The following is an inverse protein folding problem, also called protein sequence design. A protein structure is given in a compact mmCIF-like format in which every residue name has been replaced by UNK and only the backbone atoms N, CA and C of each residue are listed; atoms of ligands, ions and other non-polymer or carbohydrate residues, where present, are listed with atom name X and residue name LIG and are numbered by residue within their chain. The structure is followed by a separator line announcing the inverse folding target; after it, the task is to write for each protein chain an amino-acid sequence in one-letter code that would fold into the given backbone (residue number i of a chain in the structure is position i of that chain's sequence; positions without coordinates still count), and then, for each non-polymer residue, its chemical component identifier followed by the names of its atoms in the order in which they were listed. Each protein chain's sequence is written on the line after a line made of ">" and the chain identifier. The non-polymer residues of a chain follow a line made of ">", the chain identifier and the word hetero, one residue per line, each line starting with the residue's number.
data_IF_549456219159
#
_entry.id   IF_549456219159
#
_cell.length_a   1.000
_cell.length_b   1.000
_cell.length_c   1.000
_cell.angle_alpha   90.00
_cell.angle_beta   90.00
_cell.angle_gamma   90.00
#
_symmetry.space_group_name_H-M   'P 1'
#
loop_
_entity.id
_entity.type
_entity.pdbx_description
1 polymer ?
#
# COMPACT_ATOMS: atom_id res chain seq x y z
N UNK A 1 4.34 -13.39 37.70
CA UNK A 1 4.12 -14.17 36.83
C UNK A 1 5.00 -13.70 34.97
N UNK A 2 5.15 -12.43 34.56
CA UNK A 2 5.79 -12.42 33.32
C UNK A 2 7.20 -12.50 33.30
N UNK A 3 7.88 -12.90 34.42
CA UNK A 3 9.02 -13.00 34.71
C UNK A 3 9.58 -14.26 34.80
N UNK A 4 8.57 -15.18 34.49
CA UNK A 4 8.78 -16.80 34.54
C UNK A 4 8.19 -17.33 33.30
N UNK A 5 8.98 -18.36 32.49
CA UNK A 5 8.45 -18.23 31.25
C UNK A 5 7.13 -19.65 30.92
N UNK A 6 7.11 -20.22 32.25
CA UNK A 6 5.82 -20.67 32.16
C UNK A 6 4.80 -20.28 32.55
N UNK A 7 5.05 -19.41 33.82
CA UNK A 7 4.10 -18.17 34.15
C UNK A 7 3.17 -17.21 33.13
N UNK A 8 4.10 -16.66 32.58
CA UNK A 8 4.11 -16.14 31.51
C UNK A 8 3.30 -16.20 30.17
N UNK A 9 3.39 -17.66 29.91
CA UNK A 9 2.26 -18.44 28.35
C UNK A 9 0.74 -17.77 29.57
N UNK A 10 0.61 -18.64 30.51
CA UNK A 10 -0.49 -18.16 31.18
C UNK A 10 -1.16 -16.74 31.06
N UNK A 11 -0.18 -15.87 31.74
CA UNK A 11 -0.51 -14.26 31.75
C UNK A 11 -1.18 -13.67 30.07
N UNK A 12 0.34 -14.14 29.36
CA UNK A 12 -0.09 -13.98 27.70
C UNK A 12 -1.64 -14.02 27.29
N UNK A 13 -1.67 -15.47 27.58
CA UNK A 13 -3.15 -16.26 27.28
C UNK A 13 -4.46 -15.38 27.45
N UNK A 14 -4.51 -15.04 28.89
CA UNK A 14 -5.14 -14.24 29.87
C UNK A 14 -5.20 -12.77 28.85
N UNK A 15 -3.95 -12.18 28.25
CA UNK A 15 -4.30 -11.25 28.10
C UNK A 15 -4.53 -10.96 26.90
N UNK A 16 -4.34 -12.09 25.62
CA UNK A 16 -4.43 -12.02 23.99
C UNK A 16 -5.66 -12.53 23.69
N UNK A 17 -6.19 -13.49 24.56
CA UNK A 17 -7.01 -14.24 24.19
C UNK A 17 -8.64 -13.46 24.85
N UNK A 18 -8.23 -13.90 26.33
CA UNK A 18 -9.16 -13.50 27.17
C UNK A 18 -10.02 -12.07 27.69
N UNK A 19 -8.88 -11.34 27.85
CA UNK A 19 -9.05 -9.83 28.71
C UNK A 19 -9.70 -9.10 27.41
N UNK A 20 -10.40 -8.30 27.59
CA UNK A 20 -11.02 -7.12 27.36
C UNK A 20 -10.38 -5.82 26.73
N UNK A 21 -10.46 -5.00 26.28
CA UNK A 21 -9.60 -3.55 26.23
C UNK A 21 -9.58 -2.94 27.80
N UNK A 22 -10.32 -2.78 27.99
CA UNK A 22 -10.10 -2.45 29.67
C UNK A 22 -9.59 -3.37 30.72
N UNK A 23 -9.74 -4.89 30.64
CA UNK A 23 -8.96 -5.70 31.71
C UNK A 23 -7.03 -5.46 30.89
N UNK A 24 -7.21 -5.87 29.67
CA UNK A 24 -5.54 -5.21 29.27
C UNK A 24 -4.79 -4.21 29.71
N UNK A 25 -6.04 -2.97 29.58
CA UNK A 25 -5.28 -1.89 29.70
C UNK A 25 -4.47 -1.84 31.39
N UNK A 26 -5.85 -2.67 32.32
CA UNK A 26 -5.18 -3.11 33.96
C UNK A 26 -3.99 -3.43 33.87
N UNK A 27 -3.91 -4.98 33.45
CA UNK A 27 -2.53 -5.51 33.12
C UNK A 27 -1.22 -5.08 32.93
N UNK A 28 -1.42 -4.12 31.93
CA UNK A 28 -0.30 -2.93 31.44
C UNK A 28 0.00 -2.09 32.47
N UNK A 29 -1.20 -1.48 32.90
CA UNK A 29 -0.61 -0.72 34.10
C UNK A 29 0.24 -0.64 35.36
N UNK A 30 0.31 -2.08 35.45
CA UNK A 30 1.26 -2.92 36.65
C UNK A 30 2.87 -2.64 36.52
N UNK A 31 2.97 -2.13 34.60
CA UNK A 31 4.32 -1.61 34.35
C UNK A 31 4.84 -0.67 34.65
N UNK A 32 3.68 -0.11 34.53
CA UNK A 32 4.09 1.84 35.01
C UNK A 32 4.32 2.17 36.39
N UNK A 33 4.44 0.79 37.61
CA UNK A 33 4.95 0.75 38.43
C UNK A 33 3.52 0.44 39.80
N UNK A 34 4.23 0.73 40.88
CA UNK A 34 3.69 -0.13 42.01
C UNK A 34 2.30 1.35 42.62
N UNK A 35 2.08 2.33 41.60
CA UNK A 35 1.26 3.57 42.24
C UNK A 35 0.15 3.62 41.15
N UNK A 36 0.69 2.35 40.23
CA UNK A 36 -0.53 2.67 39.32
C UNK A 36 -1.07 1.03 38.85
N UNK A 37 -0.71 0.47 39.96
CA UNK A 37 -1.33 -1.19 39.83
C UNK A 37 -2.60 -1.57 40.95
N UNK A 38 -3.48 -2.41 40.55
CA UNK A 38 -4.65 -2.87 40.50
C UNK A 38 -5.30 -2.31 41.62
N UNK A 39 -5.12 -2.24 42.49
CA UNK A 39 -5.83 -1.76 43.93
C UNK A 39 -5.66 -0.44 44.64
N UNK A 40 -5.53 0.57 43.81
CA UNK A 40 -5.27 1.99 43.96
C UNK A 40 -6.39 2.54 43.60
N UNK A 41 -7.74 3.05 44.03
CA UNK A 41 -9.21 3.87 43.59
C UNK A 41 -8.54 5.37 43.60
N UNK A 42 -7.75 5.95 43.19
CA UNK A 42 -6.83 6.76 43.23
C UNK A 42 -7.33 7.69 42.31
N UNK A 43 -6.01 8.43 41.68
CA UNK A 43 -6.06 9.48 40.22
C UNK A 43 -6.73 9.07 39.07
N UNK A 44 -6.62 7.67 38.57
CA UNK A 44 -7.47 6.84 37.51
C UNK A 44 -8.73 6.97 37.47
N UNK A 45 -9.75 6.91 38.43
CA UNK A 45 -11.23 7.00 38.33
C UNK A 45 -11.96 8.32 37.72
N UNK A 46 -10.67 9.03 37.93
CA UNK A 46 -11.36 10.28 37.00
C UNK A 46 -10.83 10.15 35.31
N UNK A 47 -9.85 9.76 35.05
CA UNK A 47 -9.11 9.25 34.01
C UNK A 47 -10.66 8.56 32.65
N UNK A 48 -10.57 7.17 33.67
CA UNK A 48 -11.87 6.53 33.13
C UNK A 48 -12.91 7.25 32.76
N UNK A 49 -13.33 7.95 33.91
CA UNK A 49 -14.60 8.26 33.29
C UNK A 49 -14.89 9.35 32.49
N UNK A 50 -13.59 10.24 31.46
CA UNK A 50 -13.02 10.52 30.68
C UNK A 50 -13.30 10.02 29.30
N UNK A 51 -13.33 8.47 29.31
CA UNK A 51 -13.06 7.97 27.82
C UNK A 51 -14.46 6.46 28.14
N UNK A 52 -15.25 6.93 28.49
CA UNK A 52 -15.88 5.90 29.31
C UNK A 52 -17.17 5.99 27.95
N UNK A 53 -16.94 6.65 26.98
CA UNK A 53 -17.31 6.68 25.39
C UNK A 53 -16.59 6.16 24.12
N UNK A 54 -15.41 5.75 24.41
CA UNK A 54 -14.62 5.15 23.63
C UNK A 54 -14.01 3.61 23.91
N UNK A 55 -14.19 2.39 23.15
CA UNK A 55 -14.11 0.90 23.68
C UNK A 55 -11.71 1.03 23.64
N UNK A 56 -11.88 1.80 23.69
CA UNK A 56 -10.56 2.22 24.06
C UNK A 56 -9.46 2.32 24.58
N UNK A 57 -8.42 1.14 24.85
CA UNK A 57 -7.62 0.98 26.16
C UNK A 57 -6.40 2.52 26.58
N UNK A 58 -6.76 2.64 27.81
CA UNK A 58 -5.95 3.92 28.45
C UNK A 58 -4.32 3.23 28.55
N UNK A 59 -3.80 4.64 27.89
CA UNK A 59 -2.23 4.39 27.22
C UNK A 59 -1.36 5.06 28.35
N UNK A 60 -0.09 4.93 28.47
CA UNK A 60 0.90 5.87 28.87
C UNK A 60 0.64 7.19 28.98
N UNK A 61 0.75 7.62 27.43
CA UNK A 61 0.59 8.66 26.92
C UNK A 61 -1.05 9.76 27.51
N UNK A 62 -2.21 8.52 27.66
CA UNK A 62 -2.81 9.83 28.46
C UNK A 62 -3.06 9.99 29.85
N UNK A 63 -2.03 9.04 30.85
CA UNK A 63 -1.40 9.14 31.96
C UNK A 63 -0.84 9.80 32.00
N UNK A 64 0.08 10.11 31.56
CA UNK A 64 1.28 11.09 31.28
C UNK A 64 0.86 12.62 30.88
N UNK A 65 -0.55 12.45 30.04
CA UNK A 65 -0.77 13.88 29.95
C UNK A 65 -2.04 14.22 31.27
N UNK A 66 -2.60 13.33 32.19
CA UNK A 66 -3.01 14.19 32.96
C UNK A 66 -2.27 13.96 34.40
N UNK A 67 -1.01 13.46 34.07
CA UNK A 67 -0.10 14.02 35.13
C UNK A 67 1.60 13.81 34.88
N UNK A 68 1.71 14.78 34.26
CA UNK A 68 2.87 14.92 33.92
C UNK A 68 4.21 14.80 34.15
N UNK A 69 3.99 14.97 35.90
CA UNK A 69 5.17 15.06 36.95
C UNK A 69 5.53 13.56 36.95
N UNK A 70 4.33 12.55 36.42
CA UNK A 70 4.31 10.87 36.66
C UNK A 70 5.57 10.36 35.41
N UNK A 71 5.60 11.09 34.19
CA UNK A 71 6.30 10.75 33.07
C UNK A 71 7.71 9.44 33.50
N UNK A 72 8.71 10.28 34.37
CA UNK A 72 10.03 10.05 34.45
C UNK A 72 10.05 8.44 35.26
N UNK A 73 8.99 8.67 36.17
CA UNK A 73 8.75 7.47 36.92
C UNK A 73 8.33 6.25 36.10
N UNK A 74 6.73 6.26 35.39
CA UNK A 74 6.52 5.26 34.30
C UNK A 74 7.60 5.38 33.37
N UNK A 75 8.17 5.87 33.21
CA UNK A 75 9.51 5.47 31.65
C UNK A 75 10.22 4.89 32.66
N UNK A 76 10.69 5.27 33.75
CA UNK A 76 11.96 4.47 34.16
C UNK A 76 11.52 2.52 34.81
N UNK A 77 10.29 2.89 35.20
CA UNK A 77 10.06 1.43 35.34
C UNK A 77 9.53 0.97 34.04
N UNK A 78 9.35 0.99 33.18
CA UNK A 78 8.96 0.48 31.72
C UNK A 78 10.41 0.07 31.29
N UNK A 79 11.61 0.89 31.57
CA UNK A 79 13.19 0.40 30.99
C UNK A 79 13.33 -0.67 31.43
N UNK A 80 13.43 -0.45 32.96
CA UNK A 80 13.72 -1.82 33.84
C UNK A 80 12.99 -3.11 33.71
N UNK A 81 11.89 -3.17 33.04
CA UNK A 81 10.84 -3.68 33.45
C UNK A 81 11.61 -4.43 31.89
N UNK A 82 11.30 -3.58 30.98
CA UNK A 82 11.85 -3.89 29.62
C UNK A 82 13.10 -5.35 29.57
N UNK A 83 13.97 -4.04 29.90
CA UNK A 83 15.53 -4.69 30.18
C UNK A 83 15.66 -6.09 30.92
N UNK A 84 14.64 -6.46 32.14
CA UNK A 84 14.29 -7.38 32.76
C UNK A 84 13.59 -8.63 31.86
N UNK A 85 12.87 -8.62 31.23
CA UNK A 85 12.59 -9.51 30.29
C UNK A 85 12.75 -9.57 28.70
N UNK A 86 13.87 -8.60 28.32
CA UNK A 86 14.85 -9.51 27.52
C UNK A 86 16.10 -10.38 28.20
N UNK A 87 16.78 -9.86 29.07
CA UNK A 87 17.69 -10.96 29.67
C UNK A 87 16.70 -12.63 29.97
N UNK A 88 15.10 -12.52 30.23
CA UNK A 88 14.52 -13.66 30.16
C UNK A 88 13.92 -14.25 28.86
N UNK A 89 14.10 -13.87 27.85
CA UNK A 89 13.71 -14.18 26.86
C UNK A 89 11.98 -13.95 26.90
N UNK A 90 11.21 -13.36 27.26
CA UNK A 90 10.09 -13.29 27.57
C UNK A 90 9.52 -12.52 26.77
N UNK A 91 10.15 -12.05 25.54
CA UNK A 91 9.64 -11.05 24.75
C UNK A 91 8.54 -11.72 23.46
N UNK A 92 8.53 -12.53 23.18
CA UNK A 92 7.69 -12.98 22.25
C UNK A 92 6.25 -12.96 22.58
N UNK A 93 5.92 -12.74 23.98
CA UNK A 93 4.57 -12.30 24.50
C UNK A 93 4.18 -11.18 24.17
N UNK A 94 2.98 -11.18 23.66
CA UNK A 94 1.95 -9.48 23.08
C UNK A 94 1.69 -8.40 23.91
N UNK A 95 1.95 -9.23 25.57
CA UNK A 95 1.84 -7.74 26.38
C UNK A 95 3.19 -6.98 26.66
N UNK A 96 4.28 -8.18 26.19
CA UNK A 96 5.54 -7.42 26.30
C UNK A 96 5.65 -6.14 25.20
N UNK A 97 5.51 -6.65 23.93
CA UNK A 97 5.47 -6.17 22.97
C UNK A 97 4.04 -4.40 23.32
N UNK A 98 2.97 -4.36 24.08
CA UNK A 98 2.69 -3.21 24.50
C UNK A 98 3.68 -2.50 25.00
N UNK A 99 4.24 -2.80 26.13
CA UNK A 99 5.44 -2.39 27.08
C UNK A 99 6.52 -1.92 26.71
N UNK A 100 7.03 -2.48 25.49
CA UNK A 100 7.83 -1.85 24.56
C UNK A 100 7.05 -0.53 23.47
N UNK A 101 6.05 -0.89 23.36
CA UNK A 101 5.20 -0.06 22.52
C UNK A 101 5.42 1.72 23.18
N UNK A 102 4.99 1.23 23.97
CA UNK A 102 4.21 2.58 25.41
C UNK A 102 5.51 3.75 25.80
N UNK A 103 6.67 2.74 25.87
CA UNK A 103 7.93 3.14 26.05
C UNK A 103 8.04 4.28 24.41
N UNK A 104 8.37 3.69 24.04
CA UNK A 104 8.97 4.30 22.39
C UNK A 104 8.02 5.14 22.66
N UNK A 105 6.85 5.59 22.60
CA UNK A 105 5.68 6.35 22.02
C UNK A 105 6.30 7.61 23.04
N UNK A 106 6.63 7.46 24.28
CA UNK A 106 6.67 8.50 25.45
C UNK A 106 7.81 9.01 25.92
N UNK A 107 9.16 7.91 25.54
CA UNK A 107 10.25 8.72 25.65
C UNK A 107 10.92 8.98 24.83
N UNK A 108 12.08 10.29 25.42
CA UNK A 108 12.97 11.36 24.40
C UNK A 108 13.88 10.70 23.93
N UNK A 109 13.97 11.70 22.61
CA UNK A 109 14.93 11.11 21.80
C UNK A 109 16.41 10.29 22.25
N UNK A 110 17.06 10.94 23.54
CA UNK A 110 18.12 9.98 23.75
C UNK A 110 17.85 8.88 24.11
N UNK A 111 16.22 8.62 25.07
CA UNK A 111 16.44 7.47 25.80
C UNK A 111 15.70 6.23 24.70
N UNK A 112 15.34 6.89 24.01
CA UNK A 112 14.64 5.98 22.61
C UNK A 112 15.64 5.32 21.97
N UNK A 113 16.53 5.99 21.35
CA UNK A 113 18.11 5.35 21.01
C UNK A 113 18.85 4.37 21.84
N UNK A 114 18.74 4.81 22.58
CA UNK A 114 19.58 3.70 23.97
C UNK A 114 18.14 2.17 23.99
N UNK A 115 17.16 2.36 23.92
CA UNK A 115 16.40 1.35 24.12
C UNK A 115 16.09 0.43 22.61
N UNK A 116 16.23 1.56 21.44
CA UNK A 116 16.38 1.14 20.19
C UNK A 116 17.65 0.38 19.58
N UNK A 117 18.77 0.79 20.57
CA UNK A 117 20.08 0.11 20.53
C UNK A 117 19.96 -1.85 21.36
N UNK A 118 19.66 -1.64 22.42
CA UNK A 118 19.48 -3.04 23.03
C UNK A 118 18.08 -3.69 22.18
N UNK A 119 17.12 -2.96 21.95
CA UNK A 119 16.41 -4.26 21.37
C UNK A 119 16.31 -4.34 19.33
N UNK A 120 17.46 -4.07 18.96
CA UNK A 120 17.97 -4.47 17.53
C UNK A 120 18.48 -5.85 17.37
N UNK A 121 18.66 -6.35 18.36
CA UNK A 121 19.05 -7.74 18.49
C UNK A 121 17.86 -8.91 18.37
N UNK A 122 16.89 -8.08 19.02
CA UNK A 122 15.18 -9.28 19.14
C UNK A 122 13.78 -8.28 18.44
N UNK A 123 14.48 -8.18 17.68
CA UNK A 123 13.00 -7.11 17.28
C UNK A 123 12.42 -8.26 16.21
N UNK A 124 13.07 -8.66 15.73
CA UNK A 124 12.25 -9.50 14.32
C UNK A 124 11.85 -10.66 14.90
N UNK A 125 11.72 -10.53 16.30
CA UNK A 125 10.76 -11.60 16.80
C UNK A 125 9.17 -11.34 17.17
N UNK A 126 9.08 -9.57 17.13
CA UNK A 126 7.59 -9.55 17.78
C UNK A 126 6.91 -8.77 16.66
N UNK A 127 7.64 -8.67 15.48
CA UNK A 127 7.45 -7.58 14.36
C UNK A 127 5.40 -8.38 13.94
N UNK A 128 5.11 -9.92 14.25
CA UNK A 128 4.03 -10.69 13.76
C UNK A 128 2.61 -9.73 14.53
N UNK A 129 2.91 -9.34 15.24
CA UNK A 129 2.02 -8.52 15.94
C UNK A 129 1.36 -6.32 15.82
N UNK A 130 0.53 -6.28 16.19
CA UNK A 130 0.38 -5.13 15.33
C UNK A 130 0.87 -4.37 16.83
N UNK A 131 0.79 -4.23 17.81
CA UNK A 131 1.74 -3.52 18.87
C UNK A 131 2.93 -3.81 18.79
N UNK A 132 3.96 -4.82 18.39
CA UNK A 132 5.37 -5.31 18.06
C UNK A 132 5.95 -4.57 16.98
N UNK A 133 5.13 -4.73 15.86
CA UNK A 133 5.36 -4.24 14.92
C UNK A 133 5.49 -2.25 14.43
N UNK A 134 4.76 -2.14 15.38
CA UNK A 134 4.66 -0.65 15.77
C UNK A 134 5.76 0.33 16.70
N UNK A 135 6.31 -0.86 17.50
CA UNK A 135 7.57 -0.97 18.83
C UNK A 135 8.62 -1.16 17.44
N UNK A 136 8.85 -2.03 16.36
CA UNK A 136 9.77 -2.33 15.09
C UNK A 136 9.88 -1.01 14.56
N UNK A 137 9.06 -0.58 14.22
CA UNK A 137 9.26 0.62 13.54
C UNK A 137 9.35 1.95 13.86
N UNK A 138 9.11 2.20 14.81
CA UNK A 138 9.69 3.19 15.95
C UNK A 138 11.17 2.77 16.30
N UNK A 139 11.40 1.68 16.35
CA UNK A 139 13.01 1.01 16.31
C UNK A 139 14.17 1.86 15.23
N UNK A 140 13.33 1.28 14.10
CA UNK A 140 14.01 2.37 12.62
C UNK A 140 13.87 3.54 12.76
N UNK A 141 12.64 4.44 13.39
CA UNK A 141 12.78 5.82 13.64
C UNK A 141 13.98 6.19 14.24
N UNK A 142 13.67 6.44 15.47
CA UNK A 142 14.47 6.32 16.68
C UNK A 142 16.41 5.75 16.64
N UNK A 143 16.49 4.67 16.12
CA UNK A 143 17.60 3.94 15.53
C UNK A 143 18.65 5.26 14.88
N UNK A 144 20.12 4.64 15.43
CA UNK A 144 21.18 5.74 14.82
C UNK A 144 21.68 4.84 13.69
N UNK A 145 22.47 5.28 12.71
CA UNK A 145 21.87 4.67 11.06
C UNK A 145 22.94 2.93 11.16
N UNK A 146 23.83 2.97 12.14
CA UNK A 146 24.57 1.87 12.98
C UNK A 146 23.95 0.42 12.63
N UNK A 147 22.80 1.10 13.92
CA UNK A 147 21.95 -0.07 14.33
C UNK A 147 20.56 -0.08 13.48
N UNK A 148 20.46 1.23 13.03
CA UNK A 148 19.18 0.71 11.67
C UNK A 148 19.15 -0.90 10.73
N UNK A 149 20.60 -0.49 10.36
CA UNK A 149 21.60 -1.51 9.35
C UNK A 149 21.74 -3.39 10.14
N UNK A 150 21.74 -2.80 11.48
CA UNK A 150 21.67 -4.15 12.19
C UNK A 150 20.26 -5.12 12.26
N UNK A 151 19.10 -3.90 12.58
CA UNK A 151 17.84 -4.42 12.41
C UNK A 151 17.56 -5.03 11.13
N UNK A 152 17.45 -4.09 10.25
CA UNK A 152 17.49 -4.53 8.74
C UNK A 152 18.15 -5.84 8.24
N UNK A 153 19.70 -5.92 8.86
CA UNK A 153 19.99 -7.44 8.68
C UNK A 153 19.42 -8.74 9.12
N UNK A 154 19.30 -8.61 10.39
CA UNK A 154 17.71 -9.53 11.14
C UNK A 154 16.63 -9.98 10.18
N UNK A 155 16.09 -8.50 9.77
CA UNK A 155 14.93 -9.24 8.70
C UNK A 155 15.20 -10.15 7.10
N UNK A 156 16.68 -10.24 7.00
CA UNK A 156 16.80 -11.33 5.96
C UNK A 156 16.63 -12.43 5.54
N UNK A 157 17.05 -13.41 7.17
CA UNK A 157 16.23 -14.20 7.11
C UNK A 157 14.87 -14.69 7.16
N UNK A 158 13.89 -13.78 7.47
CA UNK A 158 12.45 -13.82 7.28
C UNK A 158 11.62 -12.80 6.03
N UNK A 159 12.86 -12.57 5.20
CA UNK A 159 12.48 -11.17 4.53
C UNK A 159 10.69 -11.77 3.82
N UNK A 160 10.39 -13.16 3.31
CA UNK A 160 9.33 -13.32 2.54
C UNK A 160 8.03 -13.24 3.85
N UNK A 161 8.37 -13.36 4.91
CA UNK A 161 7.40 -13.92 6.64
C UNK A 161 7.14 -12.28 6.98
N UNK A 162 8.06 -11.18 6.50
CA UNK A 162 8.40 -10.00 6.76
C UNK A 162 7.09 -9.63 5.84
N UNK A 163 7.11 -9.38 4.80
CA UNK A 163 6.52 -8.94 3.54
C UNK A 163 5.16 -8.66 3.13
N UNK A 164 5.48 -10.34 3.90
CA UNK A 164 3.88 -11.09 3.36
C UNK A 164 2.92 -10.93 4.52
N UNK A 165 3.33 -10.44 5.93
CA UNK A 165 2.42 -10.37 6.94
C UNK A 165 1.88 -9.17 7.31
N UNK A 166 0.25 -9.52 8.44
CA UNK A 166 -0.24 -8.90 8.34
C UNK A 166 0.46 -7.26 8.89
N UNK A 167 1.02 -7.07 9.90
CA UNK A 167 1.90 -5.85 10.42
C UNK A 167 3.40 -6.10 9.99
N UNK A 168 3.82 -7.46 9.70
CA UNK A 168 5.23 -7.37 9.24
C UNK A 168 5.57 -5.97 8.18
N UNK A 169 4.91 -6.29 7.29
CA UNK A 169 5.34 -5.34 5.89
C UNK A 169 5.59 -3.70 6.32
N UNK A 170 4.96 -3.26 7.69
CA UNK A 170 5.24 -2.37 8.31
C UNK A 170 6.68 -2.08 8.72
N UNK A 171 7.15 -2.91 9.48
CA UNK A 171 8.26 -2.16 9.32
C UNK A 171 9.30 -2.30 8.23
N UNK A 172 9.10 -2.95 7.10
CA UNK A 172 10.02 -3.06 5.69
C UNK A 172 9.51 -1.57 5.11
N UNK A 173 8.40 -1.05 5.18
CA UNK A 173 8.09 -0.17 4.72
C UNK A 173 8.95 1.16 5.70
N UNK A 174 8.84 1.21 7.02
CA UNK A 174 9.75 2.06 7.85
C UNK A 174 10.82 2.27 7.42
N UNK A 175 11.84 0.78 7.19
CA UNK A 175 13.11 0.48 6.75
C UNK A 175 13.52 1.36 5.81
N UNK A 176 12.47 1.33 4.68
CA UNK A 176 12.78 1.88 3.72
C UNK A 176 12.64 3.48 3.94
N UNK A 177 11.64 3.71 4.32
CA UNK A 177 11.96 4.92 4.67
C UNK A 177 13.15 5.88 5.88
N UNK A 178 13.45 5.01 6.72
CA UNK A 178 14.24 5.58 7.46
C UNK A 178 15.80 5.06 7.41
N UNK A 179 16.27 4.09 6.64
CA UNK A 179 17.80 3.60 6.11
C UNK A 179 18.70 4.95 4.77
N UNK A 180 18.97 5.29 5.43
CA UNK A 180 19.77 6.51 4.45
C UNK A 180 20.67 5.82 3.21
N UNK A 181 21.68 4.90 4.01
CA UNK A 181 22.19 4.08 3.19
C UNK A 181 21.65 2.87 2.34
N UNK A 182 21.48 2.76 1.05
CA UNK A 182 20.55 2.38 0.07
C UNK A 182 21.39 1.15 -0.51
N UNK A 183 22.87 1.80 -0.59
CA UNK A 183 23.27 0.25 -1.17
C UNK A 183 23.25 -0.72 -0.10
N UNK A 184 23.13 -0.22 0.78
CA UNK A 184 23.23 -1.80 2.37
C UNK A 184 21.85 -2.26 2.37
N UNK A 185 20.82 -1.13 1.93
CA UNK A 185 19.52 -1.40 2.13
C UNK A 185 19.24 -2.61 0.39
N UNK A 186 19.82 -1.84 -0.71
CA UNK A 186 19.89 -2.87 -2.31
C UNK A 186 20.56 -4.34 -1.75
N UNK A 187 21.87 -4.51 -1.14
CA UNK A 187 22.67 -5.64 -0.69
C UNK A 187 21.91 -6.65 0.52
N UNK A 188 21.32 -5.98 1.20
CA UNK A 188 20.43 -6.88 2.19
C UNK A 188 19.39 -7.24 2.25
N UNK A 189 18.17 -6.29 1.09
CA UNK A 189 17.13 -6.42 1.25
C UNK A 189 16.45 -6.82 -0.06
N UNK A 190 16.87 -5.75 -1.22
CA UNK A 190 16.36 -5.36 -2.26
C UNK A 190 16.86 -6.88 -3.32
N UNK A 191 18.27 -7.13 -3.15
CA UNK A 191 18.65 -8.33 -3.75
C UNK A 191 18.07 -10.03 -4.05
N UNK A 192 17.29 -9.40 -2.60
CA UNK A 192 16.69 -10.58 -2.10
C UNK A 192 15.57 -11.20 -2.75
N UNK A 193 14.69 -9.65 -2.35
CA UNK A 193 13.13 -9.52 -2.53
C UNK A 193 13.18 -9.77 -4.05
N UNK A 194 13.95 -9.56 -4.83
CA UNK A 194 13.72 -9.70 -6.00
C UNK A 194 13.75 -10.83 -6.93
N UNK A 195 14.36 -11.88 -6.06
CA UNK A 195 14.24 -13.70 -6.07
C UNK A 195 12.59 -13.86 -5.89
N UNK A 196 12.31 -13.27 -4.97
CA UNK A 196 10.52 -13.54 -4.47
C UNK A 196 9.77 -12.48 -4.91
N UNK A 197 9.98 -11.97 -6.21
CA UNK A 197 8.92 -11.53 -7.31
C UNK A 197 7.67 -11.83 -7.46
N UNK A 198 7.81 -13.39 -7.88
CA UNK A 198 6.62 -14.14 -8.35
C UNK A 198 6.09 -14.76 -6.97
N UNK A 199 6.27 -14.45 -5.97
CA UNK A 199 5.24 -15.10 -4.48
C UNK A 199 4.61 -13.68 -4.20
N UNK A 200 5.72 -12.58 -4.41
CA UNK A 200 5.47 -11.42 -3.83
C UNK A 200 4.71 -10.39 -4.50
N UNK A 201 4.55 -10.40 -5.79
CA UNK A 201 3.80 -9.70 -6.84
C UNK A 201 1.79 -10.32 -6.85
N UNK A 202 1.93 -11.49 -6.17
CA UNK A 202 0.70 -12.21 -6.45
C UNK A 202 -0.05 -11.88 -4.75
N UNK A 203 0.99 -11.97 -3.58
CA UNK A 203 0.29 -11.78 -2.70
C UNK A 203 -0.33 -10.10 -2.22
N UNK A 204 -1.09 -10.15 -1.29
CA UNK A 204 -2.00 -9.25 -0.89
C UNK A 204 -1.07 -8.06 -0.62
N UNK A 205 -0.53 -8.21 0.73
CA UNK A 205 0.47 -7.69 1.30
C UNK A 205 1.73 -7.84 0.82
N UNK A 206 2.62 -8.40 0.44
CA UNK A 206 4.14 -8.59 -0.50
C UNK A 206 3.95 -6.96 -1.67
N UNK A 207 3.29 -7.24 -2.36
CA UNK A 207 3.27 -6.36 -3.40
C UNK A 207 3.28 -5.19 -2.62
N UNK A 208 2.52 -4.75 -1.75
CA UNK A 208 2.37 -3.37 -1.04
C UNK A 208 4.28 -2.93 -1.08
N UNK A 209 4.98 -3.42 -0.84
CA UNK A 209 6.43 -3.25 -0.03
C UNK A 209 6.82 -2.63 -1.77
N UNK A 210 6.57 -3.47 -2.69
CA UNK A 210 6.74 -3.49 -4.28
C UNK A 210 6.14 -1.80 -5.07
N UNK A 211 4.87 -1.66 -4.05
CA UNK A 211 4.33 -0.53 -4.65
C UNK A 211 4.72 0.64 -3.83
N UNK A 212 5.52 0.30 -2.65
CA UNK A 212 5.86 1.64 -1.30
C UNK A 212 7.26 2.06 -2.09
N UNK A 213 8.10 1.18 -2.82
CA UNK A 213 9.62 1.94 -3.45
C UNK A 213 9.28 2.51 -4.92
N UNK A 214 8.04 1.56 -5.24
CA UNK A 214 7.63 2.47 -6.92
C UNK A 214 6.68 3.39 -6.59
N UNK A 215 5.88 3.72 -6.02
CA UNK A 215 5.12 4.94 -5.72
C UNK A 215 4.92 5.42 -4.39
N UNK A 216 5.94 5.37 -3.80
CA UNK A 216 6.06 5.87 -2.17
C UNK A 216 4.71 5.59 -1.13
N UNK A 217 4.48 6.04 -0.69
CA UNK A 217 3.44 6.47 0.29
C UNK A 217 1.91 6.51 0.00
N UNK A 218 1.67 6.16 -1.21
CA UNK A 218 0.31 6.64 -2.13
C UNK A 218 -0.79 5.39 -1.36
N UNK A 219 -2.00 6.58 -1.35
CA UNK A 219 -2.78 5.67 -0.46
C UNK A 219 -4.22 4.30 -1.11
N UNK A 220 -3.57 4.76 -2.79
CA UNK A 220 -4.26 3.55 -3.49
C UNK A 220 -3.95 2.46 -3.41
N UNK A 221 -2.71 2.06 -3.22
CA UNK A 221 -1.76 0.82 -2.69
C UNK A 221 -1.71 0.62 -0.99
N UNK A 222 -1.31 1.74 0.04
CA UNK A 222 -0.77 1.57 1.23
C UNK A 222 -1.91 1.61 2.32
N UNK A 223 -2.32 0.94 2.97
CA UNK A 223 -3.39 1.30 3.76
C UNK A 223 -3.59 2.39 4.90
N UNK A 224 -4.82 3.01 4.81
CA UNK A 224 -4.46 3.81 5.80
C UNK A 224 -3.71 4.40 7.11
N UNK A 225 -4.02 3.06 7.71
CA UNK A 225 -3.45 2.52 9.45
C UNK A 225 -2.26 2.66 9.26
N UNK A 226 -1.28 1.94 7.87
CA UNK A 226 0.12 1.90 7.89
C UNK A 226 0.31 3.69 7.60
N UNK A 227 -0.16 4.18 6.65
CA UNK A 227 0.01 5.81 5.90
C UNK A 227 0.12 6.58 7.48
N UNK A 228 -1.03 6.15 8.57
CA UNK A 228 -0.61 7.09 9.11
C UNK A 228 0.07 7.09 10.63
N UNK A 229 0.31 6.05 10.60
CA UNK A 229 1.71 5.60 11.44
C UNK A 229 2.92 5.66 11.52
N UNK A 230 3.42 5.60 9.87
CA UNK A 230 4.21 6.10 8.91
C UNK A 230 4.69 7.54 8.93
N UNK A 231 3.36 8.71 8.84
CA UNK A 231 3.60 9.61 8.86
C UNK A 231 4.09 10.65 10.73
N UNK A 232 3.15 9.70 11.32
CA UNK A 232 3.23 10.05 12.75
C UNK A 232 4.85 9.63 12.80
N UNK A 233 5.46 9.39 12.59
CA UNK A 233 7.73 8.89 12.61
C UNK A 233 8.19 10.11 12.02
N UNK A 234 7.26 10.77 10.81
CA UNK A 234 7.96 12.07 10.34
C UNK A 234 9.22 12.90 11.18
N UNK A 235 8.67 13.61 12.15
CA UNK A 235 9.50 14.40 13.20
C UNK A 235 10.26 13.89 13.72
N UNK A 236 9.99 12.11 14.03
CA UNK A 236 11.34 11.40 14.85
C UNK A 236 12.80 11.42 13.56
N UNK A 237 11.94 10.64 12.29
CA UNK A 237 13.08 11.08 11.21
C UNK A 237 13.55 12.10 10.56
N UNK A 238 13.27 13.77 10.76
CA UNK A 238 13.27 14.48 10.11
C UNK A 238 14.84 14.81 11.17
N UNK A 239 14.62 14.18 12.46
CA UNK A 239 16.30 14.55 13.41
C UNK A 239 17.01 13.35 13.42
N UNK A 240 16.66 12.19 12.67
CA UNK A 240 17.34 11.09 12.73
C UNK A 240 18.24 10.44 11.42
N UNK A 241 17.20 10.94 9.93
CA UNK A 241 17.34 10.53 9.02
C UNK A 241 17.95 11.77 8.06
N UNK A 242 19.10 11.83 7.07
CA UNK A 242 19.81 13.00 6.75
C UNK A 242 19.60 12.90 4.79
N UNK A 243 19.01 11.48 4.70
CA UNK A 243 18.86 12.21 3.24
C UNK A 243 17.41 12.27 2.86
N UNK A 244 16.79 13.30 1.87
CA UNK A 244 15.86 13.42 1.70
C UNK A 244 14.87 11.95 0.91
N UNK A 245 13.42 12.05 0.84
CA UNK A 245 12.74 11.06 0.91
C UNK A 245 13.21 10.78 -0.53
N UNK A 246 12.73 11.56 -1.29
CA UNK A 246 12.80 11.59 -2.98
C UNK A 246 14.27 10.92 -3.91
N UNK A 247 15.27 11.35 -2.99
CA UNK A 247 16.27 11.23 -3.20
C UNK A 247 16.53 9.87 -3.31
N UNK A 248 16.21 9.17 -1.74
CA UNK A 248 16.03 7.80 -1.42
C UNK A 248 15.10 7.01 -2.19
N UNK A 249 13.95 7.63 -2.25
CA UNK A 249 13.29 6.69 -2.95
C UNK A 249 13.97 6.48 -5.05
N UNK A 250 14.20 7.54 -5.26
CA UNK A 250 15.41 7.49 -6.53
C UNK A 250 15.70 6.47 -6.94
N UNK A 251 16.96 6.41 -5.56
CA UNK A 251 18.07 5.08 -5.81
C UNK A 251 17.46 3.89 -5.91
N UNK A 252 15.95 3.70 -4.67
CA UNK A 252 15.82 2.07 -4.60
C UNK A 252 14.83 1.73 -5.46
N UNK A 253 14.20 2.24 -6.46
CA UNK A 253 13.69 2.74 -7.72
C UNK A 253 14.79 1.96 -8.67
N UNK A 254 15.98 2.70 -8.77
CA UNK A 254 17.21 2.14 -9.73
C UNK A 254 17.15 0.43 -9.06
N UNK A 255 18.21 0.52 -7.97
CA UNK A 255 18.23 -0.81 -7.85
C UNK A 255 17.31 -1.97 -8.51
N UNK A 256 15.77 -1.69 -8.21
CA UNK A 256 14.50 -2.11 -8.54
C UNK A 256 14.71 -2.93 -10.09
N UNK A 257 14.64 -1.60 -10.35
CA UNK A 257 14.07 -1.38 -11.79
C UNK A 257 14.72 -2.66 -12.76
N UNK A 258 15.99 -2.50 -12.71
CA UNK A 258 16.38 -3.98 -13.35
C UNK A 258 15.37 -5.26 -13.63
N UNK A 259 14.91 -6.07 -12.32
CA UNK A 259 14.90 -6.71 -11.71
C UNK A 259 12.86 -7.32 -12.09
N UNK A 260 12.46 -5.95 -12.58
CA UNK A 260 11.19 -5.66 -12.41
C UNK A 260 11.06 -5.71 -13.59
N UNK A 261 11.81 -4.87 -14.39
CA UNK A 261 11.15 -4.81 -15.86
C UNK A 261 11.95 -6.49 -16.81
N UNK A 262 12.79 -7.25 -16.23
CA UNK A 262 13.14 -8.49 -16.43
C UNK A 262 11.84 -9.27 -16.23
N UNK A 263 11.00 -9.11 -15.13
CA UNK A 263 10.25 -9.95 -14.89
C UNK A 263 8.72 -9.91 -15.56
N UNK A 264 8.65 -8.32 -16.06
CA UNK A 264 7.83 -7.82 -16.92
C UNK A 264 7.92 -8.15 -18.47
N UNK A 265 9.47 -8.34 -18.72
CA UNK A 265 9.39 -9.04 -20.16
C UNK A 265 8.85 -10.04 -20.02
N UNK A 266 9.10 -11.26 -19.07
CA UNK A 266 8.63 -12.74 -18.88
C UNK A 266 7.78 -12.35 -18.74
N UNK A 267 6.63 -11.87 -18.13
CA UNK A 267 5.14 -11.85 -17.59
C UNK A 267 4.00 -11.03 -17.92
N UNK A 268 4.21 -10.33 -19.22
CA UNK A 268 3.61 -9.77 -19.19
C UNK A 268 2.27 -9.65 -19.48
N UNK A 269 2.25 -10.56 -20.92
CA UNK A 269 1.21 -11.23 -21.83
C UNK A 269 0.53 -11.99 -20.91
N UNK A 270 0.66 -12.56 -19.84
CA UNK A 270 0.08 -13.07 -18.95
C UNK A 270 -0.83 -12.37 -17.57
N UNK A 271 0.34 -11.66 -16.99
CA UNK A 271 0.10 -10.79 -15.82
C UNK A 271 -0.90 -9.49 -16.44
N UNK A 272 -0.59 -8.80 -17.36
CA UNK A 272 -1.85 -8.06 -18.01
C UNK A 272 -3.23 -8.47 -17.84
N UNK A 273 -3.42 -9.75 -17.52
CA UNK A 273 -4.50 -10.03 -17.59
C UNK A 273 -5.31 -10.55 -16.41
N UNK A 274 -4.55 -9.62 -15.43
CA UNK A 274 -4.63 -10.69 -13.59
C UNK A 274 -4.22 -9.39 -13.02
N UNK A 275 -5.75 -8.76 -12.38
CA UNK A 275 -6.10 -7.68 -11.57
C UNK A 275 -4.92 -7.33 -10.79
N UNK A 276 -4.51 -8.61 -10.07
CA UNK A 276 -3.34 -7.69 -9.10
C UNK A 276 -2.06 -8.05 -10.08
N UNK A 277 -1.37 -8.35 -10.45
CA UNK A 277 -0.22 -8.72 -11.14
C UNK A 277 -0.15 -7.35 -12.50
N UNK A 278 -1.43 -6.95 -13.26
CA UNK A 278 -1.45 -6.49 -13.60
C UNK A 278 -1.34 -4.50 -13.14
N UNK A 279 -1.75 -4.24 -12.25
CA UNK A 279 -1.69 -2.99 -11.23
C UNK A 279 0.37 -3.06 -10.84
N UNK A 280 0.93 -4.50 -10.82
CA UNK A 280 2.72 -4.34 -11.02
C UNK A 280 3.16 -4.50 -12.02
N UNK A 281 2.72 -4.82 -13.03
CA UNK A 281 3.06 -4.32 -14.57
C UNK A 281 2.96 -2.89 -14.85
N UNK A 282 1.66 -2.37 -14.43
CA UNK A 282 1.64 -0.60 -15.09
C UNK A 282 2.63 0.07 -13.86
N UNK A 283 2.56 0.12 -12.83
CA UNK A 283 3.19 0.71 -12.14
C UNK A 283 4.95 0.20 -12.32
N UNK A 284 5.60 -0.63 -12.93
CA UNK A 284 6.69 -1.33 -13.30
C UNK A 284 6.88 -0.62 -14.44
N UNK A 285 5.93 -0.50 -14.99
CA UNK A 285 6.13 0.52 -16.58
C UNK A 285 5.72 1.78 -16.38
N UNK A 286 5.35 2.30 -15.13
CA UNK A 286 5.46 3.93 -15.42
C UNK A 286 6.76 4.00 -14.68
N UNK A 287 7.17 4.16 -13.86
CA UNK A 287 7.94 4.34 -12.51
C UNK A 287 9.38 3.57 -12.95
N UNK A 288 9.50 2.54 -13.31
CA UNK A 288 11.15 2.01 -13.28
C UNK A 288 11.83 2.89 -14.20
N UNK A 289 13.19 3.05 -14.06
CA UNK A 289 13.99 3.47 -15.36
C UNK A 289 14.82 2.06 -16.22
N UNK A 290 14.96 2.14 -17.36
CA UNK A 290 15.10 1.48 -18.31
C UNK A 290 14.54 1.05 -19.89
N UNK A 291 14.89 0.52 -20.64
CA UNK A 291 13.77 -0.15 -21.46
C UNK A 291 13.44 -0.29 -21.40
N UNK A 292 11.63 -0.13 -22.21
CA UNK A 292 10.61 -0.82 -21.52
C UNK A 292 9.95 -1.32 -23.07
N UNK A 293 10.93 -0.60 -24.21
CA UNK A 293 10.04 -1.43 -25.81
C UNK A 293 9.42 -2.71 -25.99
N UNK A 294 10.38 -3.49 -25.30
CA UNK A 294 10.21 -5.05 -25.53
C UNK A 294 8.91 -5.37 -24.95
N UNK A 295 8.81 -4.84 -23.78
CA UNK A 295 7.46 -5.12 -23.13
C UNK A 295 6.08 -4.33 -23.94
N UNK A 296 6.58 -3.21 -24.10
CA UNK A 296 5.29 -2.36 -24.84
C UNK A 296 4.90 -3.22 -26.13
N UNK A 297 6.08 -3.38 -26.87
CA UNK A 297 5.57 -4.51 -27.85
C UNK A 297 4.91 -5.45 -27.80
N UNK A 298 4.95 -6.17 -27.10
CA UNK A 298 4.59 -7.29 -26.48
C UNK A 298 2.94 -7.13 -26.08
N UNK A 299 2.78 -5.99 -25.59
CA UNK A 299 1.19 -5.35 -24.89
C UNK A 299 0.96 -5.40 -26.10
N UNK A 300 1.71 -4.53 -27.31
CA UNK A 300 0.73 -3.90 -28.53
C UNK A 300 0.15 -4.98 -29.08
N UNK A 301 0.82 -6.01 -29.25
CA UNK A 301 0.66 -7.21 -29.98
C UNK A 301 -0.50 -8.12 -29.85
N UNK A 302 -0.73 -7.93 -28.24
CA UNK A 302 -2.15 -8.74 -27.77
C UNK A 302 -3.15 -7.60 -28.42
N UNK A 303 -3.33 -6.35 -28.78
CA UNK A 303 -4.13 -5.87 -29.52
C UNK A 303 -4.77 -5.89 -31.17
N UNK A 304 -3.70 -6.63 -31.43
CA UNK A 304 -3.47 -7.61 -32.54
C UNK A 304 -4.89 -8.18 -32.63
N UNK A 305 -5.96 -8.42 -33.77
CA UNK A 305 -6.35 -9.94 -34.92
C UNK A 305 -6.92 -9.58 -36.08
N UNK A 306 -7.32 -10.88 -36.52
CA UNK A 306 -7.65 -11.20 -38.33
C UNK A 306 -9.01 -10.66 -38.14
N UNK A 307 -9.41 -9.75 -39.15
CA UNK A 307 -11.30 -9.67 -39.18
C UNK A 307 -11.55 -10.85 -39.64
N UNK A 308 -11.05 -11.89 -40.01
CA UNK A 308 -11.73 -13.66 -39.85
C UNK A 308 -12.15 -13.91 -38.40
N UNK A 309 -11.44 -13.60 -37.35
CA UNK A 309 -12.08 -13.78 -35.95
C UNK A 309 -13.02 -12.92 -35.53
N UNK A 310 -13.43 -12.02 -36.60
CA UNK A 310 -14.54 -11.25 -35.97
C UNK A 310 -15.80 -11.63 -35.70
N UNK A 311 -16.81 -11.54 -34.40
CA UNK A 311 -17.72 -12.45 -34.21
C UNK A 311 -18.70 -11.56 -34.78
N UNK A 312 -19.36 -11.91 -35.25
CA UNK A 312 -20.54 -11.15 -36.04
C UNK A 312 -22.21 -11.37 -34.97
N UNK A 313 -22.54 -10.68 -34.39
CA UNK A 313 -23.29 -11.02 -33.38
C UNK A 313 -24.98 -10.67 -34.14
N UNK A 314 -24.80 -10.01 -34.94
CA UNK A 314 -26.50 -9.41 -36.28
C UNK A 314 -25.71 -8.91 -37.36
N UNK A 315 -26.61 -8.40 -38.20
CA UNK A 315 -26.16 -8.00 -39.72
C UNK A 315 -25.62 -6.46 -38.97
N UNK A 316 -25.41 -5.93 -38.26
CA UNK A 316 -25.19 -4.46 -37.70
C UNK A 316 -24.44 -4.57 -36.92
N UNK A 317 -24.06 -5.77 -35.61
CA UNK A 317 -22.59 -5.56 -34.81
C UNK A 317 -22.16 -6.45 -34.79
N UNK A 318 -20.85 -5.53 -35.15
CA UNK A 318 -19.43 -6.45 -34.78
C UNK A 318 -18.78 -6.66 -33.54
N UNK A 319 -17.84 -7.31 -32.74
CA UNK A 319 -17.87 -7.90 -31.28
C UNK A 319 -16.37 -8.63 -31.72
N UNK A 320 -15.87 -8.39 -31.16
CA UNK A 320 -13.92 -8.58 -30.84
C UNK A 320 -14.20 -9.94 -30.77
N UNK A 321 -13.60 -10.78 -30.82
CA UNK A 321 -13.24 -12.32 -30.25
C UNK A 321 -13.13 -12.97 -29.35
N UNK A 322 -13.86 -13.62 -28.41
CA UNK A 322 -14.10 -13.89 -27.19
C UNK A 322 -12.67 -13.65 -26.24
N UNK A 323 -11.86 -14.00 -26.79
CA UNK A 323 -10.74 -14.14 -25.90
C UNK A 323 -9.68 -13.26 -26.41
N UNK A 324 -10.03 -12.06 -26.94
CA UNK A 324 -9.24 -10.62 -27.30
C UNK A 324 -9.09 -10.31 -25.71
N UNK A 325 -7.75 -9.38 -26.42
CA UNK A 325 -7.44 -8.86 -24.38
C UNK A 325 -8.18 -7.59 -24.28
N UNK A 326 -8.67 -6.93 -24.85
CA UNK A 326 -10.17 -5.69 -25.03
C UNK A 326 -11.16 -6.33 -24.12
N UNK A 327 -11.54 -7.77 -24.07
CA UNK A 327 -12.56 -8.14 -23.52
C UNK A 327 -12.23 -8.26 -21.79
N UNK A 328 -10.90 -8.40 -21.45
CA UNK A 328 -10.27 -8.80 -20.02
C UNK A 328 -10.39 -7.02 -19.91
N UNK A 329 -10.92 -6.63 -17.96
CA UNK A 329 -11.06 -5.58 -17.46
C UNK A 329 -9.93 -5.51 -16.99
N UNK A 330 -9.05 -6.17 -16.52
CA UNK A 330 -7.85 -6.01 -16.04
C UNK A 330 -6.85 -5.77 -16.99
N UNK A 331 -6.94 -5.94 -18.69
CA UNK A 331 -6.12 -5.64 -19.08
C UNK A 331 -6.50 -3.84 -20.00
N UNK A 332 -7.84 -4.08 -19.95
CA UNK A 332 -8.45 -2.63 -20.20
C UNK A 332 -7.91 -1.95 -19.37
N UNK A 333 -8.16 -1.76 -18.28
CA UNK A 333 -7.52 -0.89 -16.64
C UNK A 333 -6.26 -0.59 -17.34
N UNK A 334 -5.56 -1.67 -17.52
CA UNK A 334 -3.48 -1.61 -17.37
C UNK A 334 -3.48 -0.31 -18.61
N UNK A 335 -3.79 -0.64 -19.74
CA UNK A 335 -3.89 0.18 -21.01
C UNK A 335 -4.85 1.39 -20.76
N UNK A 336 -5.44 1.90 -19.87
CA UNK A 336 -6.29 3.07 -19.58
C UNK A 336 -4.69 3.28 -19.03
N UNK A 337 -4.35 2.81 -17.88
CA UNK A 337 -3.71 3.96 -16.64
C UNK A 337 -2.61 3.87 -17.50
N UNK A 338 -1.60 3.11 -18.47
CA UNK A 338 -0.59 3.54 -18.99
C UNK A 338 -0.49 4.59 -19.83
N UNK A 339 -1.92 4.66 -20.77
CA UNK A 339 -1.99 5.74 -21.51
C UNK A 339 -2.50 6.67 -20.33
N UNK A 340 -2.73 7.09 -19.46
CA UNK A 340 -3.29 8.25 -18.98
C UNK A 340 -1.41 8.69 -17.84
N UNK A 341 -0.92 8.00 -17.43
CA UNK A 341 0.41 8.93 -16.97
C UNK A 341 1.54 9.40 -17.81
N UNK A 342 1.12 8.89 -19.06
CA UNK A 342 1.76 10.20 -19.81
C UNK A 342 1.63 11.60 -19.98
N UNK A 343 0.37 12.31 -18.84
CA UNK A 343 0.55 13.23 -18.88
C UNK A 343 0.95 14.13 -17.69
N UNK A 344 1.67 13.00 -16.67
CA UNK A 344 2.75 13.79 -15.22
C UNK A 344 4.25 12.83 -15.62
N UNK A 345 4.11 12.72 -17.23
CA UNK A 345 5.62 12.31 -17.49
C UNK A 345 6.64 13.26 -18.26
N UNK A 346 7.66 13.17 -17.91
CA UNK A 346 8.84 14.10 -18.04
C UNK A 346 9.26 13.96 -19.72
N UNK A 347 9.81 14.50 -20.71
CA UNK A 347 10.32 14.53 -21.58
C UNK A 347 11.27 13.09 -21.77
N UNK A 348 11.73 12.96 -21.65
CA UNK A 348 12.92 11.35 -21.80
C UNK A 348 11.99 10.36 -20.85
N UNK A 349 10.75 10.38 -20.79
CA UNK A 349 9.69 9.07 -20.33
C UNK A 349 9.34 8.52 -21.72
N UNK A 350 8.97 7.13 -21.64
CA UNK A 350 8.62 6.50 -22.81
C UNK A 350 6.63 7.10 -22.68
N UNK A 351 6.71 6.95 -23.64
CA UNK A 351 5.34 7.94 -24.06
C UNK A 351 4.34 6.61 -24.19
N UNK A 352 3.51 5.85 -23.55
CA UNK A 352 2.88 5.01 -23.99
C UNK A 352 1.44 5.43 -24.68
N UNK A 353 0.94 6.65 -24.28
CA UNK A 353 -0.06 6.52 -25.03
C UNK A 353 -0.12 6.70 -26.66
N UNK A 354 0.84 7.38 -27.65
CA UNK A 354 1.24 7.23 -28.48
C UNK A 354 1.48 5.83 -29.10
N UNK A 355 2.76 5.24 -28.24
CA UNK A 355 2.40 3.52 -29.36
C UNK A 355 1.70 3.21 -28.79
N UNK A 356 0.22 2.94 -27.74
CA UNK A 356 -0.88 2.70 -27.61
C UNK A 356 -1.73 2.30 -29.00
N UNK A 357 -1.79 4.09 -29.07
CA UNK A 357 -2.66 4.69 -30.10
C UNK A 357 -1.84 4.28 -31.44
N UNK A 358 -0.80 4.50 -31.86
CA UNK A 358 -0.24 3.49 -33.06
C UNK A 358 -0.75 2.46 -33.59
N UNK A 359 -0.65 1.52 -32.50
CA UNK A 359 -0.80 0.03 -31.96
C UNK A 359 -2.45 -0.44 -33.09
N UNK A 360 -3.18 0.58 -31.64
CA UNK A 360 -4.94 0.69 -32.48
C UNK A 360 -5.06 0.89 -33.59
N UNK A 361 -4.30 2.18 -34.38
CA UNK A 361 -4.08 2.41 -35.60
C UNK A 361 -3.88 1.61 -36.71
N UNK A 362 -2.88 0.68 -36.50
CA UNK A 362 -2.58 -0.62 -37.82
C UNK A 362 -3.26 -1.86 -37.84
N UNK A 363 -4.55 -1.82 -36.47
CA UNK A 363 -5.76 -2.68 -36.59
C UNK A 363 -7.05 -2.48 -37.04
N UNK A 364 -6.83 -2.48 -38.26
CA UNK A 364 -8.53 -2.14 -38.90
C UNK A 364 -9.89 -2.52 -37.69
N UNK A 365 -10.28 -1.22 -37.96
CA UNK A 365 -11.82 -1.35 -37.40
C UNK A 365 -11.55 -1.43 -35.99
N UNK A 366 -10.76 -1.65 -35.28
CA UNK A 366 -10.47 -1.39 -34.01
C UNK A 366 -10.68 -0.58 -32.98
N UNK A 367 -10.28 1.09 -33.48
CA UNK A 367 -10.68 2.27 -32.67
C UNK A 367 -12.64 1.81 -32.77
N UNK A 368 -13.36 1.86 -33.54
CA UNK A 368 -14.47 1.35 -33.30
C UNK A 368 -14.87 0.48 -32.36
N UNK A 369 -14.40 -0.74 -32.35
CA UNK A 369 -14.59 -1.88 -31.03
C UNK A 369 -14.13 -1.28 -29.76
N UNK A 370 -13.63 0.20 -29.65
CA UNK A 370 -12.79 0.34 -28.71
C UNK A 370 -14.18 1.52 -28.00
N UNK A 371 -14.99 2.24 -28.90
CA UNK A 371 -15.82 2.90 -28.48
C UNK A 371 -17.26 1.66 -27.74
N UNK A 372 -17.15 0.48 -28.19
CA UNK A 372 -17.94 -1.09 -27.16
C UNK A 372 -17.50 -1.37 -26.09
N UNK A 373 -15.97 -1.58 -26.49
CA UNK A 373 -15.62 -2.22 -24.97
C UNK A 373 -14.65 -1.90 -24.74
N UNK A 374 -13.71 -0.61 -24.73
CA UNK A 374 -12.77 -0.27 -24.40
C UNK A 374 -12.90 1.54 -24.07
N UNK A 375 -13.97 1.75 -23.77
CA UNK A 375 -14.62 3.60 -23.40
C UNK A 375 -13.59 4.11 -22.63
N UNK A 376 -12.85 3.29 -21.42
CA UNK A 376 -12.37 4.02 -20.32
C UNK A 376 -10.51 4.55 -21.47
N UNK A 377 -10.13 3.60 -22.22
CA UNK A 377 -8.67 3.21 -22.83
C UNK A 377 -8.79 4.98 -23.93
N UNK A 378 -9.99 4.68 -24.44
CA UNK A 378 -10.68 6.08 -25.44
C UNK A 378 -10.27 7.35 -24.74
N UNK A 379 -11.40 7.63 -23.18
CA UNK A 379 -10.95 8.79 -22.60
C UNK A 379 -9.66 8.97 -22.05
N UNK A 380 -8.69 7.91 -22.30
CA UNK A 380 -7.42 8.27 -21.35
C UNK A 380 -6.71 8.61 -22.64
N UNK A 381 -6.62 8.30 -23.42
CA UNK A 381 -6.15 8.96 -24.80
C UNK A 381 -6.65 10.10 -25.50
N UNK A 382 -8.27 10.57 -25.60
CA UNK A 382 -8.59 11.64 -25.79
C UNK A 382 -7.99 12.89 -24.36
N UNK A 383 -7.93 12.47 -23.01
CA UNK A 383 -7.42 13.74 -22.25
C UNK A 383 -5.74 13.43 -21.78
N UNK A 384 -5.15 12.76 -22.82
CA UNK A 384 -3.91 12.51 -23.22
C UNK A 384 -3.44 14.03 -24.09
N UNK A 385 -2.85 15.22 -24.18
CA UNK A 385 -2.52 16.06 -24.55
C UNK A 385 -1.60 15.30 -25.92
N UNK A 386 -0.17 14.41 -25.83
CA UNK A 386 0.14 13.88 -26.85
C UNK A 386 -1.01 13.18 -28.26
N UNK A 387 -2.07 12.49 -27.35
CA UNK A 387 -2.96 11.41 -28.28
C UNK A 387 -4.10 12.33 -28.66
N UNK A 388 -4.64 13.49 -28.22
CA UNK A 388 -5.75 14.07 -27.98
C UNK A 388 -6.36 14.17 -29.37
N UNK A 389 -5.57 14.97 -30.30
CA UNK A 389 -5.83 15.41 -31.71
C UNK A 389 -5.84 14.44 -32.14
N UNK A 390 -5.17 13.56 -32.47
CA UNK A 390 -4.81 12.42 -33.42
C UNK A 390 -6.42 11.48 -33.02
N UNK A 391 -6.14 11.00 -31.42
CA UNK A 391 -7.39 9.95 -31.18
C UNK A 391 -9.06 10.98 -31.91
N UNK A 392 -9.37 12.31 -31.68
CA UNK A 392 -10.29 12.78 -32.03
C UNK A 392 -10.46 12.68 -33.80
N UNK A 393 -9.74 12.76 -34.74
CA UNK A 393 -9.47 12.53 -36.03
C UNK A 393 -9.77 11.47 -36.34
N UNK A 394 -9.46 10.05 -35.85
CA UNK A 394 -10.23 8.94 -35.73
C UNK A 394 -11.28 8.57 -35.33
N UNK A 395 -11.63 9.05 -34.09
CA UNK A 395 -13.20 9.29 -33.87
C UNK A 395 -14.16 9.66 -34.40
N UNK A 396 -13.63 10.76 -35.11
CA UNK A 396 -14.59 11.43 -36.04
C UNK A 396 -15.38 10.68 -36.80
N UNK A 397 -14.92 9.48 -37.85
CA UNK A 397 -15.68 8.88 -38.58
C UNK A 397 -16.71 7.80 -37.49
N UNK A 398 -16.67 7.47 -36.66
CA UNK A 398 -17.32 6.79 -35.77
C UNK A 398 -18.34 7.41 -34.23
N UNK A 399 -18.57 8.80 -34.74
CA UNK A 399 -19.02 9.86 -34.02
C UNK A 399 -20.61 9.72 -33.74
N UNK A 400 -21.33 9.31 -34.87
CA UNK A 400 -22.44 8.22 -34.70
C UNK A 400 -22.39 7.31 -33.91
N UNK A 401 -21.47 6.57 -33.45
CA UNK A 401 -21.80 5.18 -32.78
C UNK A 401 -21.99 6.13 -31.21
N UNK A 402 -20.58 6.80 -31.15
CA UNK A 402 -20.59 7.05 -29.87
C UNK A 402 -21.95 8.23 -29.14
N UNK A 403 -22.48 8.45 -29.83
CA UNK A 403 -23.61 9.15 -29.69
C UNK A 403 -25.18 8.05 -29.54
N UNK A 404 -24.74 6.91 -30.07
CA UNK A 404 -26.08 5.83 -30.32
C UNK A 404 -25.78 5.05 -28.63
N UNK A 405 -24.46 4.91 -28.66
CA UNK A 405 -23.59 4.21 -26.98
C UNK A 405 -24.36 4.89 -26.15
N UNK A 406 -23.59 6.61 -26.27
CA UNK A 406 -24.79 7.49 -25.02
C UNK A 406 -26.32 7.29 -25.29
N UNK A 407 -26.84 6.98 -26.04
CA UNK A 407 -28.25 6.99 -25.78
C UNK A 407 -28.80 5.44 -24.87
N UNK A 408 -28.44 4.50 -25.25
CA UNK A 408 -28.26 3.40 -25.12
C UNK A 408 -27.88 3.03 -23.36
N UNK A 409 -26.61 3.86 -22.95
CA UNK A 409 -25.91 3.58 -21.77
C UNK A 409 -27.31 4.79 -20.78
N UNK A 410 -27.76 5.88 -21.39
CA UNK A 410 -28.96 7.05 -20.54
C UNK A 410 -30.32 5.56 -20.60
N UNK A 411 -30.45 5.11 -21.22
CA UNK A 411 -31.69 4.31 -21.38
C UNK A 411 -31.46 3.07 -20.16
N UNK A 412 -30.52 2.56 -20.15
CA UNK A 412 -30.03 1.65 -19.16
C UNK A 412 -29.78 1.66 -17.82
N UNK A 413 -29.23 3.30 -16.95
CA UNK A 413 -29.79 3.86 -16.40
C UNK A 413 -31.10 4.42 -15.77
N UNK A 414 -31.58 4.32 -16.67
CA UNK A 414 -33.06 5.11 -16.21
C UNK A 414 -33.57 3.65 -16.22
N UNK A 415 -33.91 2.73 -17.03
CA UNK A 415 -34.13 1.20 -16.52
C UNK A 415 -33.88 1.01 -14.71
N UNK A 416 -33.02 0.78 -15.00
CA UNK A 416 -32.33 0.57 -13.39
C UNK A 416 -32.57 1.33 -12.47
N UNK A 417 -32.71 2.92 -12.76
CA UNK A 417 -33.39 3.36 -11.62
C UNK A 417 -34.93 3.31 -11.07
N UNK A 418 -35.67 3.18 -12.11
CA UNK A 418 -37.18 2.49 -12.01
C UNK A 418 -37.41 1.25 -11.39
N UNK A 419 -36.52 0.22 -11.49
CA UNK A 419 -36.41 -0.96 -10.66
C UNK A 419 -35.63 -0.88 -9.25
N UNK A 420 -34.83 0.77 -8.58
CA UNK A 420 -34.25 1.01 -7.42
C UNK A 420 -35.63 1.81 -6.95
N UNK A 421 -35.89 2.55 -7.58
CA UNK A 421 -37.52 3.46 -7.37
C UNK A 421 -38.24 2.59 -5.96
N UNK A 422 -38.51 1.37 -6.68
CA UNK A 422 -39.30 0.56 -6.15
C UNK A 422 -39.25 0.17 -4.99
N UNK A 423 -37.66 -0.06 -4.56
CA UNK A 423 -37.46 -0.54 -3.25
C UNK A 423 -36.62 0.80 -2.01
N UNK A 424 -36.33 1.85 -2.36
CA UNK A 424 -36.00 2.94 -1.60
C UNK A 424 -36.77 4.31 -2.17
N UNK A 425 -37.53 4.97 -1.32
CA UNK A 425 -37.28 6.38 -1.87
C UNK A 425 -36.99 7.85 -0.74
N UNK A 426 -35.93 8.00 -1.17
CA UNK A 426 -35.60 9.22 -0.67
C UNK A 426 -33.80 9.31 -0.89
N UNK A 427 -33.78 10.35 -2.07
CA UNK A 427 -32.21 10.76 -2.19
C UNK A 427 -32.08 11.92 -3.23
N UNK A 428 -31.18 12.84 -3.13
CA UNK A 428 -31.32 14.06 -4.51
C UNK A 428 -30.98 13.40 -5.77
N UNK A 429 -31.87 14.02 -6.89
CA UNK A 429 -31.42 13.87 -8.19
C UNK A 429 -30.04 13.90 -8.72
N UNK A 430 -28.97 13.64 -8.61
CA UNK A 430 -27.79 14.06 -9.30
C UNK A 430 -27.67 13.12 -10.78
N UNK A 431 -27.95 13.93 -11.59
CA UNK A 431 -27.49 13.72 -13.06
C UNK A 431 -26.28 12.64 -13.05
N UNK A 432 -26.30 11.37 -13.88
CA UNK A 432 -25.41 10.63 -13.71
C UNK A 432 -24.95 10.97 -15.07
N UNK A 433 -23.54 11.41 -15.06
CA UNK A 433 -22.96 11.45 -16.12
C UNK A 433 -22.31 10.17 -16.54
N UNK A 434 -22.77 9.79 -18.24
CA UNK A 434 -22.04 8.62 -18.66
C UNK A 434 -20.73 8.78 -19.15
N UNK A 435 -20.11 7.32 -19.15
CA UNK A 435 -18.63 7.86 -20.06
C UNK A 435 -18.55 8.21 -21.47
N UNK A 436 -19.76 7.80 -22.37
CA UNK A 436 -19.81 8.71 -23.22
C UNK A 436 -20.46 10.28 -23.17
N UNK A 437 -20.85 10.50 -22.31
CA UNK A 437 -20.71 12.03 -22.52
C UNK A 437 -19.47 12.57 -21.97
N UNK A 438 -18.32 11.65 -21.22
CA UNK A 438 -16.91 12.44 -21.23
C UNK A 438 -16.58 12.68 -22.75
N UNK A 439 -16.46 11.36 -22.95
CA UNK A 439 -16.20 11.14 -24.62
C UNK A 439 -16.75 12.20 -25.81
N UNK A 440 -18.07 13.01 -25.30
CA UNK A 440 -18.49 13.70 -26.58
C UNK A 440 -18.28 15.30 -26.18
N UNK A 441 -17.94 15.72 -24.85
CA UNK A 441 -17.31 16.33 -24.59
C UNK A 441 -15.54 16.78 -24.87
N UNK A 442 -14.73 15.69 -24.95
CA UNK A 442 -13.86 15.89 -25.11
C UNK A 442 -13.70 15.81 -26.80
N UNK A 443 -14.66 15.10 -27.57
CA UNK A 443 -14.57 15.45 -28.84
C UNK A 443 -14.70 16.77 -29.39
N UNK A 444 -15.34 17.78 -28.66
CA UNK A 444 -16.04 19.34 -29.02
C UNK A 444 -14.65 19.72 -28.64
#
# INVERSE_FOLDING_TARGET
>A
MIKYKESAVVLEECYSTWANATQQSKLIQEFYGPEFSIFKDGPLNKLSSIKKNSNSRLSASDIITAFPEKKVYILKNLKQTIESLLIKETIQKSIVHRCILEYMLNAELSDAQEMAAILKEVIVEILHTKDGSKAGALCLFYAANKDRKFIVKSFKQYLEKIVCEEFGHWNMLAALDSLDDTVFMHKSIISDLVKLIDQVSSDRLGRRVLFYILCGRNAKYIGSDALAFLKSGDEIRAKTCKKDDSVRRKELIGYLSPSLLKWAEKTATKSIKIPLDAQLLVETLVNCTGDKTLVMNNLCSLLEYTNEEKVIINNEMESLPEDHILNNFAACRAFSLLAKADKDSDEDSTKFGPIILESIKSVDGLMRLLVIKGEFLLVSLLESPLTAEDTKKELSAYLELVKRKQKESKANQDGKKADKSAKNAKGDKKVSCSVYDIILRLLN
#
